data_IF_643937980244
#
_entry.id   IF_643937980244
#
_cell.length_a   1.000
_cell.length_b   1.000
_cell.length_c   1.000
_cell.angle_alpha   90.00
_cell.angle_beta   90.00
_cell.angle_gamma   90.00
#
_symmetry.space_group_name_H-M   'P 1'
#
loop_
_entity.id
_entity.type
_entity.pdbx_description
1 polymer ?
#
# COMPACT_ATOMS: atom_id res chain seq x y z
N UNK A 1 2.73 -2.69 -18.95
CA UNK A 1 2.83 -2.14 -20.13
C UNK A 1 3.79 -2.36 -21.07
N UNK A 2 5.33 -2.46 -21.25
CA UNK A 2 5.79 -2.49 -21.99
C UNK A 2 5.96 -4.01 -23.08
N UNK A 3 5.35 -5.15 -22.44
CA UNK A 3 5.61 -6.39 -22.63
C UNK A 3 4.57 -6.83 -23.94
N UNK A 4 3.34 -6.22 -23.29
CA UNK A 4 2.00 -6.47 -23.83
C UNK A 4 1.09 -5.21 -24.61
N UNK A 5 1.58 -3.94 -24.18
CA UNK A 5 0.98 -2.99 -24.32
C UNK A 5 -0.02 -2.25 -23.40
N UNK A 6 0.25 -0.56 -23.87
CA UNK A 6 -0.68 0.17 -22.60
C UNK A 6 -2.10 -0.13 -22.51
N UNK A 7 -2.90 -0.19 -23.92
CA UNK A 7 -4.38 -0.18 -24.12
C UNK A 7 -4.51 -1.28 -23.44
N UNK A 8 -4.36 -2.95 -23.34
CA UNK A 8 -5.07 -3.91 -23.22
C UNK A 8 -4.68 -4.17 -21.45
N UNK A 9 -3.25 -2.93 -21.05
CA UNK A 9 -3.15 -3.42 -19.78
C UNK A 9 -3.75 -2.22 -18.78
N UNK A 10 -4.24 -1.04 -19.60
CA UNK A 10 -5.53 -0.35 -19.23
C UNK A 10 -7.05 -0.50 -18.68
N UNK A 11 -7.38 -1.73 -19.72
CA UNK A 11 -8.45 -2.37 -20.11
C UNK A 11 -8.65 -3.15 -18.92
N UNK A 12 -7.46 -3.55 -18.50
CA UNK A 12 -7.67 -4.86 -17.38
C UNK A 12 -7.41 -4.04 -16.13
N UNK A 13 -6.64 -3.06 -15.72
CA UNK A 13 -6.55 -2.27 -14.40
C UNK A 13 -8.34 -1.71 -14.22
N UNK A 14 -8.83 -1.05 -15.51
CA UNK A 14 -9.96 -0.41 -15.16
C UNK A 14 -11.35 -1.35 -14.70
N UNK A 15 -11.57 -2.35 -16.00
CA UNK A 15 -12.53 -3.44 -15.36
C UNK A 15 -12.43 -4.02 -14.31
N UNK A 16 -10.82 -4.85 -14.14
CA UNK A 16 -10.52 -5.61 -12.42
C UNK A 16 -11.14 -4.79 -11.14
N UNK A 17 -10.53 -3.17 -11.69
CA UNK A 17 -10.85 -2.64 -10.33
C UNK A 17 -12.21 -1.87 -10.41
N UNK A 18 -12.88 -2.06 -11.20
CA UNK A 18 -14.39 -1.25 -10.89
C UNK A 18 -15.36 -2.84 -10.64
N UNK A 19 -14.75 -3.69 -11.69
CA UNK A 19 -16.03 -5.10 -11.58
C UNK A 19 -15.67 -6.33 -10.41
N UNK A 20 -14.60 -6.39 -10.58
CA UNK A 20 -13.60 -7.36 -9.59
C UNK A 20 -13.58 -6.33 -7.79
N UNK A 21 -12.30 -5.78 -8.31
CA UNK A 21 -11.99 -5.26 -6.79
C UNK A 21 -12.46 -4.82 -5.66
N UNK A 22 -13.93 -3.51 -6.71
CA UNK A 22 -14.49 -2.93 -5.43
C UNK A 22 -15.24 -3.42 -5.30
N UNK A 23 -16.14 -4.81 -5.54
CA UNK A 23 -16.71 -5.38 -5.42
C UNK A 23 -16.69 -6.39 -4.13
N UNK A 24 -15.29 -6.72 -4.09
CA UNK A 24 -15.03 -7.70 -3.23
C UNK A 24 -14.57 -7.02 -1.90
N UNK A 25 -13.67 -6.04 -2.29
CA UNK A 25 -13.73 -5.43 -1.26
C UNK A 25 -15.02 -4.54 -0.19
N UNK A 26 -16.02 -4.16 -1.00
CA UNK A 26 -16.81 -3.74 -0.31
C UNK A 26 -17.98 -5.39 -0.08
N UNK A 27 -17.59 -5.97 -0.17
CA UNK A 27 -18.58 -7.47 0.14
C UNK A 27 -18.18 -7.99 1.51
N UNK A 28 -16.37 -7.91 1.55
CA UNK A 28 -15.62 -8.56 2.17
C UNK A 28 -15.62 -7.33 3.72
N UNK A 29 -15.58 -5.76 3.34
CA UNK A 29 -15.86 -5.02 4.58
C UNK A 29 -17.40 -5.23 4.93
N UNK A 30 -18.68 -5.41 4.49
CA UNK A 30 -19.91 -5.21 4.88
C UNK A 30 -20.03 -6.55 5.38
N UNK A 31 -19.47 -7.79 5.29
CA UNK A 31 -19.89 -8.92 5.78
C UNK A 31 -18.96 -9.05 7.27
N UNK A 32 -17.76 -8.33 7.31
CA UNK A 32 -17.15 -8.38 8.39
C UNK A 32 -17.93 -7.20 9.35
N UNK A 33 -18.04 -6.26 9.05
CA UNK A 33 -18.95 -5.19 9.82
C UNK A 33 -20.18 -5.93 10.42
N UNK A 34 -21.03 -6.72 9.62
CA UNK A 34 -22.07 -7.09 10.05
C UNK A 34 -21.66 -8.79 11.18
N UNK A 35 -20.47 -8.88 10.39
CA UNK A 35 -20.05 -10.09 11.84
C UNK A 35 -19.00 -9.54 13.20
N UNK A 36 -19.27 -8.60 13.51
CA UNK A 36 -18.96 -7.56 14.57
C UNK A 36 -17.55 -7.58 14.41
N UNK A 37 -16.89 -7.07 12.96
CA UNK A 37 -15.76 -7.11 12.65
C UNK A 37 -14.58 -8.01 13.05
N UNK A 38 -15.12 -9.41 12.76
CA UNK A 38 -14.53 -10.90 12.99
C UNK A 38 -13.55 -10.61 11.66
N UNK A 39 -12.28 -11.58 11.63
CA UNK A 39 -11.91 -12.25 10.57
C UNK A 39 -12.83 -13.08 9.44
N UNK A 40 -12.33 -12.76 8.03
CA UNK A 40 -12.61 -13.36 7.39
C UNK A 40 -12.40 -15.39 7.80
N UNK A 41 -11.67 -15.17 8.42
CA UNK A 41 -11.40 -17.20 8.68
C UNK A 41 -11.96 -17.68 10.20
N UNK A 42 -12.89 -16.69 11.04
CA UNK A 42 -13.91 -16.78 11.70
C UNK A 42 -14.69 -16.84 11.35
N UNK A 43 -15.27 -15.97 10.23
CA UNK A 43 -16.79 -15.97 9.49
C UNK A 43 -16.28 -17.59 8.63
N UNK A 44 -15.19 -17.97 7.97
CA UNK A 44 -15.85 -18.80 7.20
C UNK A 44 -15.48 -20.20 8.52
N UNK A 45 -15.30 -20.43 9.66
CA UNK A 45 -15.73 -21.20 10.79
C UNK A 45 -17.23 -20.93 10.80
N UNK A 46 -17.70 -20.00 10.95
CA UNK A 46 -19.21 -20.07 11.26
C UNK A 46 -19.90 -20.35 10.14
N UNK A 47 -19.91 -20.78 8.99
CA UNK A 47 -20.50 -20.68 7.91
C UNK A 47 -20.10 -22.15 7.40
N UNK A 48 -18.94 -22.54 7.72
CA UNK A 48 -18.17 -23.84 6.67
C UNK A 48 -17.68 -24.85 7.57
N UNK A 49 -17.46 -24.42 8.75
CA UNK A 49 -16.88 -25.03 9.93
C UNK A 49 -15.41 -25.12 9.84
N UNK A 50 -15.28 -26.03 11.30
CA UNK A 50 -13.55 -25.59 11.71
C UNK A 50 -12.41 -26.22 10.95
N UNK A 51 -12.48 -27.01 9.88
CA UNK A 51 -11.35 -27.20 8.60
C UNK A 51 -11.16 -26.36 7.64
N UNK A 52 -12.58 -25.82 7.07
CA UNK A 52 -12.52 -24.29 6.04
C UNK A 52 -11.69 -23.41 6.98
N UNK A 53 -11.52 -23.03 8.19
CA UNK A 53 -10.88 -22.27 9.00
C UNK A 53 -9.77 -22.21 8.59
N UNK A 54 -9.31 -23.43 9.22
CA UNK A 54 -8.01 -24.20 9.70
C UNK A 54 -7.10 -23.77 8.10
N UNK A 55 -7.66 -24.52 7.37
CA UNK A 55 -7.44 -24.23 5.53
C UNK A 55 -7.13 -23.02 5.43
N UNK A 56 -7.86 -21.99 5.72
CA UNK A 56 -8.14 -20.73 5.29
C UNK A 56 -7.10 -20.47 5.81
N UNK A 57 -6.96 -20.32 7.27
CA UNK A 57 -5.88 -19.84 8.10
C UNK A 57 -4.46 -19.78 7.71
N UNK A 58 -4.23 -21.11 7.38
CA UNK A 58 -2.50 -21.32 6.82
C UNK A 58 -2.46 -20.84 5.47
N UNK A 59 -2.91 -20.84 4.77
CA UNK A 59 -3.54 -20.34 3.29
C UNK A 59 -3.12 -18.99 3.69
N UNK A 60 -3.52 -18.12 4.76
CA UNK A 60 -3.37 -16.71 4.88
C UNK A 60 -1.98 -16.35 5.48
N UNK A 61 -1.33 -17.24 6.51
CA UNK A 61 0.07 -16.71 6.85
C UNK A 61 0.90 -17.17 6.01
N UNK A 62 0.85 -17.81 5.41
CA UNK A 62 2.05 -18.34 4.01
C UNK A 62 1.85 -17.23 3.09
N UNK A 63 0.67 -16.71 2.60
CA UNK A 63 0.27 -15.43 2.23
C UNK A 63 0.91 -14.00 2.63
N UNK A 64 1.06 -13.82 3.48
CA UNK A 64 1.73 -12.60 4.57
C UNK A 64 2.13 -12.94 4.79
N UNK A 65 3.23 -14.06 4.84
CA UNK A 65 4.86 -14.24 5.00
C UNK A 65 5.08 -14.02 3.45
N UNK A 66 4.53 -14.52 2.41
CA UNK A 66 5.35 -13.98 0.94
C UNK A 66 5.33 -12.32 0.80
N UNK A 67 4.17 -12.13 1.20
CA UNK A 67 3.91 -10.25 0.76
C UNK A 67 5.17 -9.73 1.79
N UNK A 68 5.04 -10.13 2.74
CA UNK A 68 6.45 -9.36 3.88
C UNK A 68 7.96 -9.61 3.53
N UNK A 69 8.04 -11.15 2.67
CA UNK A 69 9.53 -10.62 2.42
C UNK A 69 9.50 -10.31 1.01
N UNK A 70 8.30 -9.91 -0.38
CA UNK A 70 8.58 -9.53 -1.55
C UNK A 70 8.83 -8.32 -1.13
N UNK A 71 7.81 -7.50 0.19
CA UNK A 71 7.80 -6.01 -0.23
C UNK A 71 8.82 -5.38 0.27
N UNK A 72 9.46 -6.17 1.95
CA UNK A 72 10.73 -6.05 2.28
C UNK A 72 11.55 -6.42 1.78
N UNK A 73 11.84 -7.08 0.44
CA UNK A 73 13.47 -6.96 -0.35
C UNK A 73 12.90 -5.74 -1.40
N UNK A 74 11.59 -5.46 -1.93
CA UNK A 74 11.75 -4.26 -2.74
C UNK A 74 11.87 -3.12 -1.84
N UNK A 75 11.41 -2.62 -0.56
CA UNK A 75 11.69 -1.34 -0.20
C UNK A 75 12.86 -1.64 0.45
N UNK A 76 13.79 -2.27 0.72
CA UNK A 76 15.15 -2.35 1.01
C UNK A 76 15.94 -2.04 -0.65
N UNK A 77 15.67 -3.00 -1.43
CA UNK A 77 16.40 -2.53 -2.73
C UNK A 77 15.78 -0.50 -3.17
N UNK A 78 15.00 -0.40 -2.80
CA UNK A 78 14.33 1.42 -2.67
C UNK A 78 15.26 2.34 -2.27
N UNK A 79 15.46 1.92 -1.32
CA UNK A 79 16.28 2.55 -0.11
C UNK A 79 17.80 2.56 -0.75
N UNK A 80 18.24 1.41 -1.47
CA UNK A 80 19.53 1.48 -1.63
C UNK A 80 19.77 2.20 -3.37
N UNK A 81 18.27 2.01 -4.08
CA UNK A 81 18.49 2.76 -5.17
C UNK A 81 18.33 4.57 -4.89
N UNK A 82 17.74 4.88 -3.86
CA UNK A 82 17.59 5.94 -4.07
C UNK A 82 17.82 6.56 -2.20
N UNK A 83 19.43 7.13 -2.09
CA UNK A 83 19.70 6.89 -0.70
C UNK A 83 19.14 8.41 0.04
N UNK A 84 18.67 9.21 -0.91
CA UNK A 84 17.79 10.43 -0.74
C UNK A 84 16.79 10.48 0.02
N UNK A 85 15.99 9.01 0.39
CA UNK A 85 14.72 8.76 0.57
C UNK A 85 14.77 7.90 1.90
N UNK A 86 15.74 7.98 2.15
CA UNK A 86 16.09 6.70 3.61
C UNK A 86 15.92 8.16 4.77
N UNK A 87 16.22 8.98 4.75
CA UNK A 87 15.62 10.34 5.38
C UNK A 87 14.44 10.29 6.40
N UNK A 88 13.68 10.44 5.00
CA UNK A 88 12.19 11.18 5.19
C UNK A 88 11.34 9.68 5.26
N UNK A 89 11.75 8.47 4.60
CA UNK A 89 11.02 7.42 5.64
C UNK A 89 11.26 7.13 6.70
N UNK A 90 12.52 7.43 7.46
CA UNK A 90 12.01 7.08 8.69
C UNK A 90 12.15 8.38 10.06
N UNK A 91 11.74 9.64 9.01
CA UNK A 91 11.54 10.71 9.71
C UNK A 91 9.77 10.70 9.70
N UNK A 92 9.53 10.29 9.14
CA UNK A 92 7.94 10.12 8.79
C UNK A 92 7.03 9.80 10.25
N UNK A 93 7.83 8.78 10.72
CA UNK A 93 7.62 8.02 11.62
C UNK A 93 7.57 8.88 13.63
N UNK A 94 8.57 9.64 13.57
CA UNK A 94 7.74 10.71 14.66
C UNK A 94 7.36 11.89 15.01
N UNK A 95 6.91 12.14 13.05
CA UNK A 95 5.92 13.18 13.04
C UNK A 95 4.88 12.36 12.45
N UNK A 96 4.58 11.40 12.32
CA UNK A 96 3.15 10.86 12.82
C UNK A 96 2.79 10.70 14.50
N UNK A 97 3.89 10.01 15.05
CA UNK A 97 3.58 9.82 16.12
C UNK A 97 3.26 11.23 17.17
N UNK A 98 3.66 12.03 16.59
CA UNK A 98 3.54 13.60 17.41
C UNK A 98 1.94 13.92 17.09
N UNK A 99 1.56 13.89 15.70
CA UNK A 99 0.60 14.21 15.22
C UNK A 99 -0.93 13.21 15.78
N UNK A 100 -0.59 11.92 15.88
CA UNK A 100 -1.20 11.10 16.78
C UNK A 100 -1.72 11.93 18.56
N UNK A 101 -0.73 12.06 19.20
CA UNK A 101 -0.90 12.51 19.89
C UNK A 101 -1.06 13.85 20.49
N UNK A 102 -0.73 14.71 19.04
CA UNK A 102 -1.68 16.15 19.29
C UNK A 102 -3.17 16.16 18.91
N UNK A 103 -3.81 14.98 18.17
CA UNK A 103 -4.86 14.74 17.56
C UNK A 103 -6.23 14.29 19.11
N UNK A 104 -5.69 12.81 19.65
CA UNK A 104 -6.12 11.82 20.02
C UNK A 104 -5.94 12.32 21.61
N UNK A 105 -4.63 13.27 22.29
CA UNK A 105 -4.61 13.40 23.32
C UNK A 105 -5.18 15.07 23.61
N UNK A 106 -4.57 16.03 23.08
CA UNK A 106 -4.68 17.50 23.19
C UNK A 106 -6.35 17.87 22.52
N UNK A 107 -6.63 17.33 21.54
CA UNK A 107 -7.80 18.10 20.64
C UNK A 107 -7.59 19.30 20.16
N UNK A 108 -6.79 19.62 19.32
CA UNK A 108 -5.76 20.80 18.31
C UNK A 108 -6.99 20.32 17.52
N UNK A 109 -7.06 21.64 16.85
CA UNK A 109 -7.57 21.80 15.62
C UNK A 109 -6.82 20.74 14.10
N UNK A 110 -7.76 19.69 14.24
CA UNK A 110 -7.03 18.93 13.02
C UNK A 110 -6.42 19.54 12.01
N UNK A 111 -7.19 20.83 11.38
CA UNK A 111 -6.38 21.72 10.08
C UNK A 111 -5.69 21.73 10.04
N UNK A 112 -4.92 22.70 11.57
CA UNK A 112 -3.60 23.11 11.77
C UNK A 112 -2.71 22.16 12.08
N UNK A 113 -2.69 21.05 12.87
CA UNK A 113 -1.76 19.61 12.98
C UNK A 113 -1.60 19.22 11.89
N UNK A 114 -2.32 19.22 10.63
CA UNK A 114 -2.26 18.58 9.58
C UNK A 114 -1.64 18.98 8.81
N UNK A 115 -1.94 20.42 8.40
CA UNK A 115 -1.25 21.80 7.63
C UNK A 115 0.48 21.56 8.85
N UNK A 116 1.01 21.72 9.49
CA UNK A 116 1.64 21.60 10.09
C UNK A 116 3.10 20.26 9.83
N UNK A 117 2.01 19.27 10.04
CA UNK A 117 2.61 17.99 9.59
C UNK A 117 2.80 17.67 8.21
N UNK A 118 2.37 17.92 7.56
CA UNK A 118 2.60 18.41 5.51
C UNK A 118 3.73 18.91 5.13
N UNK A 119 3.64 19.88 6.32
CA UNK A 119 4.49 21.28 5.81
C UNK A 119 6.25 20.31 6.85
N UNK A 120 6.41 19.84 7.52
CA UNK A 120 6.85 19.19 8.35
C UNK A 120 7.79 17.94 6.91
N UNK A 121 6.74 17.28 6.48
CA UNK A 121 7.11 16.48 5.17
C UNK A 121 7.66 16.83 4.57
N UNK A 122 7.13 17.99 3.98
CA UNK A 122 7.77 18.54 2.71
C UNK A 122 9.10 18.88 3.51
N UNK A 123 9.31 19.62 4.30
CA UNK A 123 10.76 19.91 5.01
C UNK A 123 12.18 18.69 5.40
N UNK A 124 10.77 17.34 5.43
CA UNK A 124 11.87 16.45 5.95
C UNK A 124 12.37 15.71 4.44
N UNK A 125 11.43 15.77 3.36
CA UNK A 125 12.12 15.03 1.90
C UNK A 125 13.44 16.08 1.40
N UNK A 126 13.00 17.85 1.57
CA UNK A 126 14.10 18.71 1.22
C UNK A 126 15.43 18.47 2.28
N UNK A 127 15.47 18.03 3.42
CA UNK A 127 16.22 17.57 4.34
C UNK A 127 17.48 16.13 3.44
N UNK A 128 16.49 15.42 3.23
CA UNK A 128 16.89 14.16 2.76
C UNK A 128 17.72 14.14 1.57
N UNK A 129 17.57 15.36 0.25
CA UNK A 129 17.68 15.69 -0.97
C UNK A 129 19.31 16.27 -0.66
N UNK A 130 19.87 17.11 1.16
CA UNK A 130 20.93 17.55 1.22
C UNK A 130 21.57 16.55 1.89
N UNK A 131 21.14 15.23 2.55
CA UNK A 131 21.69 14.67 3.33
C UNK A 131 21.25 13.10 3.19
N UNK A 132 21.95 12.59 2.04
CA UNK A 132 21.43 11.21 1.42
C UNK A 132 22.84 10.10 2.30
N UNK A 133 21.52 9.29 2.63
CA UNK A 133 22.41 8.07 3.47
C UNK A 133 23.10 6.59 2.31
N UNK A 134 24.41 6.87 2.05
CA UNK A 134 24.79 5.51 1.24
C UNK A 134 25.23 4.90 2.54
N UNK A 135 25.03 3.52 1.95
CA UNK A 135 25.83 2.25 2.30
C UNK A 135 27.18 2.17 1.59
N UNK A 136 28.41 1.44 2.25
CA UNK A 136 28.90 1.22 1.51
C UNK A 136 29.01 -0.19 0.98
N UNK A 137 29.62 -0.43 -0.18
CA UNK A 137 29.15 -1.43 -1.09
C UNK A 137 29.92 -2.89 -0.54
N UNK A 138 30.68 -2.61 0.40
CA UNK A 138 31.46 -3.98 1.35
C UNK A 138 30.39 -3.87 2.06
N UNK A 139 29.40 -3.90 2.41
CA UNK A 139 28.32 -3.94 3.79
C UNK A 139 29.04 -3.06 4.95
N UNK A 140 27.70 -3.24 5.82
CA UNK A 140 27.70 -2.78 7.90
C UNK A 140 27.71 -3.97 8.03
N UNK A 141 28.49 -4.15 9.08
CA UNK A 141 28.33 -5.42 10.23
C UNK A 141 28.67 -6.72 9.75
N UNK A 142 29.16 -7.21 8.25
CA UNK A 142 29.49 -8.25 7.60
C UNK A 142 28.08 -8.91 6.96
N UNK A 143 26.81 -7.31 7.11
CA UNK A 143 25.77 -7.99 6.02
C UNK A 143 25.90 -7.07 4.25
N UNK A 144 24.99 -7.61 3.83
CA UNK A 144 24.61 -6.87 2.27
C UNK A 144 23.98 -5.99 2.69
N UNK A 145 23.80 -4.44 1.72
CA UNK A 145 23.53 -3.28 1.68
C UNK A 145 21.80 -3.85 1.60
N UNK A 146 21.51 -5.08 1.11
CA UNK A 146 20.29 -5.38 1.18
C UNK A 146 19.49 -6.43 2.09
N UNK A 147 20.59 -6.63 3.14
CA UNK A 147 20.13 -7.63 3.99
C UNK A 147 20.27 -7.01 5.16
N UNK A 148 20.77 -5.49 5.40
CA UNK A 148 20.72 -4.61 6.38
C UNK A 148 19.55 -3.94 6.35
N UNK A 149 19.58 -3.17 5.06
CA UNK A 149 17.93 -2.41 5.17
C UNK A 149 16.81 -3.38 5.46
N UNK A 150 16.91 -4.45 4.93
CA UNK A 150 15.92 -5.97 5.14
C UNK A 150 15.44 -5.66 6.77
N UNK A 151 16.77 -6.11 7.62
CA UNK A 151 16.73 -6.56 9.09
C UNK A 151 16.33 -5.28 9.51
N UNK A 152 16.59 -4.29 9.10
CA UNK A 152 15.99 -2.92 10.00
C UNK A 152 14.63 -2.96 9.36
N UNK A 153 14.12 -2.63 7.98
CA UNK A 153 12.73 -2.75 8.21
C UNK A 153 12.10 -4.02 8.58
N UNK A 154 12.16 -5.19 8.65
CA UNK A 154 11.62 -6.63 9.67
C UNK A 154 11.55 -5.92 11.03
N UNK A 155 12.83 -5.17 12.04
CA UNK A 155 12.64 -4.96 12.61
C UNK A 155 11.56 -4.09 13.18
N UNK A 156 11.45 -3.25 12.24
CA UNK A 156 10.43 -1.68 12.87
C UNK A 156 8.91 -2.09 12.09
N UNK A 157 9.14 -2.91 11.65
CA UNK A 157 7.69 -3.81 11.79
C UNK A 157 7.36 -4.39 12.60
N UNK A 158 8.33 -5.09 13.09
CA UNK A 158 7.78 -6.39 14.59
C UNK A 158 7.43 -4.95 15.39
N UNK A 159 7.98 -3.73 15.68
CA UNK A 159 7.76 -3.07 16.23
C UNK A 159 6.79 -2.38 16.47
N UNK A 160 6.02 -1.53 15.07
CA UNK A 160 5.18 -1.29 14.57
C UNK A 160 3.77 -2.32 14.76
N UNK A 161 4.06 -3.65 15.00
CA UNK A 161 2.68 -4.43 14.97
C UNK A 161 2.20 -4.74 16.44
N UNK A 162 3.33 -4.50 17.69
CA UNK A 162 3.10 -4.20 18.94
C UNK A 162 2.22 -2.73 19.21
N UNK A 163 2.28 -2.18 18.85
CA UNK A 163 1.73 -0.74 19.09
C UNK A 163 0.95 -0.74 18.63
N UNK A 164 -0.47 -0.03 19.18
CA UNK A 164 -1.73 0.78 19.23
C UNK A 164 -1.62 0.87 17.71
N UNK A 165 -2.92 0.51 16.74
CA UNK A 165 -2.65 1.34 15.32
C UNK A 165 -3.31 2.54 15.85
N UNK A 166 -3.94 3.51 16.71
CA UNK A 166 -3.89 4.60 16.81
C UNK A 166 -2.66 6.07 16.50
N UNK A 167 -1.21 5.03 17.31
CA UNK A 167 -0.07 5.66 17.47
C UNK A 167 0.37 5.62 16.96
N UNK A 168 0.56 5.07 16.24
CA UNK A 168 1.37 4.96 14.71
C UNK A 168 0.90 4.77 13.79
N UNK A 169 0.64 3.83 13.26
CA UNK A 169 -0.09 3.17 12.03
C UNK A 169 -1.18 4.50 11.09
N UNK A 170 -2.04 4.75 12.14
CA UNK A 170 -3.58 5.19 11.88
C UNK A 170 -2.75 7.01 11.35
N UNK A 171 -2.01 7.99 12.09
CA UNK A 171 -1.82 8.94 11.84
C UNK A 171 -0.51 9.35 10.49
N UNK A 172 0.01 8.11 10.38
CA UNK A 172 1.23 7.32 9.63
C UNK A 172 0.36 7.54 8.02
N UNK A 173 -0.52 6.66 7.70
CA UNK A 173 -1.40 6.32 6.95
C UNK A 173 -2.15 7.89 6.31
N UNK A 174 -2.80 8.50 7.38
CA UNK A 174 -3.39 9.55 7.21
C UNK A 174 -1.94 10.91 6.69
N UNK A 175 -1.01 11.16 7.27
CA UNK A 175 -0.28 11.43 6.53
C UNK A 175 0.35 11.27 4.61
N UNK A 176 0.59 9.98 4.63
CA UNK A 176 0.84 9.07 3.49
C UNK A 176 -0.14 9.44 2.45
N UNK A 177 -1.37 9.77 3.10
CA UNK A 177 -2.45 10.11 1.83
C UNK A 177 -2.61 11.36 1.47
N UNK A 178 -1.85 11.86 1.97
CA UNK A 178 -1.52 13.75 0.97
C UNK A 178 -0.65 13.74 0.63
N UNK A 179 0.99 12.93 0.90
CA UNK A 179 1.82 12.84 0.03
C UNK A 179 1.66 11.87 -1.53
N UNK A 180 0.31 11.00 -1.02
CA UNK A 180 -0.10 10.06 -2.12
C UNK A 180 -1.09 11.07 -3.44
N UNK A 181 -1.79 11.85 -2.84
CA UNK A 181 -2.85 12.63 -3.78
C UNK A 181 -1.74 13.68 -4.21
N UNK A 182 -1.12 14.40 -3.54
CA UNK A 182 -0.24 15.38 -3.76
C UNK A 182 0.91 14.87 -4.87
N UNK A 183 1.45 14.12 -4.49
CA UNK A 183 2.24 13.67 -6.23
C UNK A 183 1.70 13.43 -6.90
N UNK A 184 0.17 12.65 -6.78
CA UNK A 184 -1.04 12.05 -8.09
C UNK A 184 -0.97 13.91 -8.74
N UNK A 185 -1.53 14.21 -7.95
CA UNK A 185 -1.99 15.73 -8.51
C UNK A 185 -0.84 16.82 -9.42
N UNK A 186 0.50 16.48 -8.74
CA UNK A 186 1.63 17.20 -9.16
C UNK A 186 2.20 16.02 -10.52
N UNK A 187 1.98 14.99 -10.91
CA UNK A 187 2.29 14.08 -11.86
C UNK A 187 1.36 14.33 -12.99
N UNK A 188 0.55 14.27 -12.55
CA UNK A 188 -0.93 14.52 -13.60
C UNK A 188 -1.07 16.39 -14.08
N UNK A 189 -0.07 16.92 -13.51
CA UNK A 189 -0.34 18.30 -13.97
C UNK A 189 0.93 18.66 -14.84
N UNK A 190 2.38 17.84 -14.33
CA UNK A 190 3.07 17.66 -14.69
C UNK A 190 2.65 16.72 -16.73
N UNK A 191 2.02 15.96 -16.55
CA UNK A 191 2.06 15.12 -17.56
C UNK A 191 1.37 16.08 -18.85
N UNK A 192 -0.11 16.58 -18.11
CA UNK A 192 -0.69 17.81 -19.22
C UNK A 192 0.32 19.08 -19.24
N UNK A 193 1.43 19.25 -18.45
CA UNK A 193 2.35 20.58 -19.30
C UNK A 193 3.64 20.32 -20.09
N UNK A 194 3.77 18.96 -19.61
CA UNK A 194 5.15 18.71 -20.84
C UNK A 194 4.19 17.84 -21.95
N UNK A 195 3.27 17.11 -21.77
CA UNK A 195 2.62 16.60 -23.17
C UNK A 195 3.29 15.51 -23.78
N UNK A 196 4.24 14.41 -22.84
CA UNK A 196 4.86 13.50 -23.62
C UNK A 196 4.89 12.44 -24.23
N UNK A 197 4.93 12.66 -25.51
CA UNK A 197 4.33 11.24 -26.35
C UNK A 197 4.67 10.09 -25.78
N UNK A 198 3.29 9.11 -26.27
CA UNK A 198 3.60 7.96 -25.92
C UNK A 198 4.72 6.80 -26.73
N UNK A 199 5.63 6.71 -26.38
CA UNK A 199 6.48 5.79 -27.28
C UNK A 199 6.27 4.06 -27.15
N UNK A 200 5.18 3.79 -26.29
CA UNK A 200 5.17 2.63 -26.18
C UNK A 200 3.45 2.30 -27.25
N UNK A 201 3.55 1.05 -27.88
CA UNK A 201 2.07 0.65 -28.68
C UNK A 201 1.21 0.47 -27.69
N UNK A 202 -0.16 0.81 -28.22
CA UNK A 202 -1.05 0.18 -27.79
C UNK A 202 -1.30 -1.16 -27.31
N UNK A 203 -0.54 -1.87 -28.27
CA UNK A 203 -0.69 -3.46 -28.30
C UNK A 203 0.44 -3.73 -28.89
N UNK A 204 1.02 -4.68 -28.30
CA UNK A 204 2.37 -5.76 -29.19
C UNK A 204 2.47 -6.84 -29.49
N UNK A 205 1.39 -7.63 -28.71
CA UNK A 205 0.88 -8.93 -29.08
C UNK A 205 0.25 -9.83 -27.67
N UNK A 206 0.26 -11.43 -28.31
CA UNK A 206 -0.36 -11.85 -27.26
C UNK A 206 0.82 -12.97 -26.66
N UNK A 207 2.19 -12.62 -27.19
CA UNK A 207 3.19 -13.06 -26.35
C UNK A 207 4.12 -12.77 -26.07
N UNK A 208 4.70 -12.57 -25.02
CA UNK A 208 6.20 -11.88 -24.82
C UNK A 208 7.56 -13.15 -24.38
N UNK A 209 8.43 -12.81 -24.91
CA UNK A 209 9.65 -13.15 -25.29
C UNK A 209 10.21 -13.57 -23.82
N UNK A 210 10.33 -12.64 -22.84
CA UNK A 210 10.19 -12.45 -21.20
C UNK A 210 9.51 -13.11 -20.63
N UNK A 211 7.77 -12.86 -20.70
CA UNK A 211 6.77 -13.12 -19.59
C UNK A 211 6.15 -14.10 -20.21
N UNK A 212 6.60 -14.62 -21.14
CA UNK A 212 5.40 -15.63 -22.32
C UNK A 212 3.93 -15.37 -22.99
N UNK A 213 3.15 -15.88 -22.57
CA UNK A 213 1.84 -15.74 -23.09
C UNK A 213 1.13 -14.29 -22.22
N UNK A 214 0.10 -13.73 -23.22
CA UNK A 214 -0.95 -12.65 -22.10
C UNK A 214 -2.03 -12.94 -21.51
N UNK A 215 -2.68 -14.49 -21.90
CA UNK A 215 -3.11 -14.93 -20.77
C UNK A 215 -2.20 -15.84 -20.27
N UNK A 216 -1.97 -16.14 -18.72
CA UNK A 216 -2.66 -15.26 -18.10
C UNK A 216 -1.58 -14.31 -17.42
N UNK A 217 -0.43 -14.57 -18.08
CA UNK A 217 0.69 -13.42 -17.48
C UNK A 217 0.32 -12.03 -17.01
N UNK A 218 0.04 -11.06 -18.41
CA UNK A 218 -0.92 -9.88 -17.96
C UNK A 218 -1.22 -9.92 -16.85
N UNK A 219 -2.68 -10.77 -16.61
CA UNK A 219 -3.52 -10.49 -15.05
C UNK A 219 -2.52 -11.08 -13.96
N UNK A 220 -2.09 -11.89 -14.24
CA UNK A 220 -1.21 -12.04 -12.59
C UNK A 220 -0.02 -11.06 -12.05
N UNK A 221 0.21 -10.52 -13.21
CA UNK A 221 1.24 -9.53 -12.81
C UNK A 221 0.99 -7.97 -12.82
N UNK A 222 -0.44 -7.69 -12.97
CA UNK A 222 -1.00 -6.79 -12.79
C UNK A 222 -2.38 -7.19 -11.64
N UNK A 223 -1.99 -8.24 -11.56
CA UNK A 223 -3.65 -8.48 -10.30
C UNK A 223 -3.45 -7.43 -9.21
N UNK A 224 -2.51 -7.34 -8.11
CA UNK A 224 -1.84 -6.22 -7.42
C UNK A 224 -2.84 -4.86 -7.54
N UNK A 225 -2.54 -4.39 -8.86
CA UNK A 225 -2.85 -3.21 -9.22
C UNK A 225 -4.51 -3.34 -9.67
N UNK A 226 -4.51 -4.37 -10.38
CA UNK A 226 -6.28 -4.32 -10.87
C UNK A 226 -7.23 -5.03 -9.43
N UNK A 227 -7.08 -5.97 -8.78
CA UNK A 227 -7.86 -6.70 -7.98
C UNK A 227 -7.68 -6.53 -6.84
N UNK A 228 -6.38 -6.31 -6.63
CA UNK A 228 -5.82 -6.21 -4.74
C UNK A 228 -6.27 -7.48 -4.09
N UNK A 229 -6.16 -8.39 -3.98
CA UNK A 229 -6.74 -9.62 -2.51
C UNK A 229 -6.06 -9.00 -1.38
N UNK A 230 -5.30 -8.36 -1.53
CA UNK A 230 -4.58 -7.97 0.01
C UNK A 230 -5.60 -6.57 0.50
N UNK A 231 -6.43 -5.78 -0.24
CA UNK A 231 -7.15 -4.91 0.05
C UNK A 231 -8.44 -5.64 1.19
N UNK A 232 -9.12 -6.45 0.67
CA UNK A 232 -10.39 -7.19 0.77
C UNK A 232 -9.67 -7.68 1.96
N UNK A 233 -8.60 -8.41 2.66
CA UNK A 233 -7.80 -8.93 4.01
C UNK A 233 -7.72 -7.76 4.67
N UNK A 234 -7.56 -6.33 4.24
CA UNK A 234 -7.49 -5.17 5.41
C UNK A 234 -8.69 -4.70 5.12
N UNK A 235 -9.30 -4.55 4.53
CA UNK A 235 -11.04 -4.10 4.75
C UNK A 235 -11.89 -5.10 5.57
N UNK A 236 -11.63 -6.35 5.66
CA UNK A 236 -12.04 -6.83 6.50
C UNK A 236 -11.24 -6.98 8.06
N UNK A 237 -10.23 -7.03 8.10
CA UNK A 237 -9.50 -7.20 9.34
C UNK A 237 -9.60 -5.61 10.12
N UNK A 238 -9.49 -4.54 9.36
CA UNK A 238 -8.53 -3.34 9.83
C UNK A 238 -9.91 -2.46 9.84
N UNK A 239 -10.43 -2.05 8.39
CA UNK A 239 -11.36 -1.12 7.99
C UNK A 239 -12.56 -1.27 8.90
N UNK A 240 -13.06 -2.14 9.04
CA UNK A 240 -14.51 -2.54 9.16
C UNK A 240 -14.31 -2.47 10.62
N UNK A 241 -13.11 -2.15 11.63
CA UNK A 241 -13.29 -1.98 12.99
C UNK A 241 -13.22 -0.72 13.13
N UNK A 242 -13.10 0.18 11.89
CA UNK A 242 -12.60 1.76 12.29
C UNK A 242 -13.77 2.31 11.39
N UNK A 243 -15.32 1.77 10.95
CA UNK A 243 -16.20 2.44 10.46
C UNK A 243 -17.18 2.94 11.14
N UNK A 244 -17.53 4.12 11.18
CA UNK A 244 -18.88 5.10 12.23
C UNK A 244 -20.03 4.24 11.62
N UNK A 245 -20.29 4.26 10.57
CA UNK A 245 -21.85 3.98 10.03
C UNK A 245 -21.57 2.93 8.83
N UNK A 246 -22.27 1.95 8.41
CA UNK A 246 -22.77 1.04 7.71
C UNK A 246 -22.59 1.88 5.79
N UNK A 247 -23.76 2.49 6.13
CA UNK A 247 -23.94 3.45 5.27
C UNK A 247 -22.50 4.28 4.39
N UNK A 248 -21.00 4.17 4.92
CA UNK A 248 -20.19 4.81 4.50
C UNK A 248 -19.37 3.62 4.22
N UNK A 249 -20.12 2.52 4.22
CA UNK A 249 -18.79 0.95 3.56
C UNK A 249 -18.92 0.88 2.58
N UNK A 250 -20.09 1.23 1.36
CA UNK A 250 -19.73 1.41 0.08
C UNK A 250 -19.07 2.29 -0.47
N UNK A 251 -18.68 3.72 -0.08
CA UNK A 251 -17.82 5.16 -0.46
C UNK A 251 -16.43 4.96 -0.27
N UNK A 252 -16.29 4.13 0.71
CA UNK A 252 -15.02 3.83 1.30
C UNK A 252 -14.65 2.63 0.59
N UNK A 253 -15.02 1.40 0.25
CA UNK A 253 -14.59 0.43 -0.63
C UNK A 253 -14.31 0.81 -1.95
N UNK A 254 -15.25 1.43 -2.79
CA UNK A 254 -14.77 1.85 -3.55
C UNK A 254 -14.39 3.13 -3.61
N UNK A 255 -14.04 4.08 -3.25
CA UNK A 255 -13.14 5.03 -2.96
C UNK A 255 -11.36 4.63 -2.82
N UNK A 256 -11.78 3.75 -2.13
CA UNK A 256 -10.43 3.16 -2.28
C UNK A 256 -9.74 2.39 -3.19
N UNK A 257 -10.53 1.03 -3.64
CA UNK A 257 -10.24 0.68 -5.28
C UNK A 257 -9.96 1.83 -6.54
N UNK A 258 -11.01 2.43 -6.21
CA UNK A 258 -10.77 3.40 -7.78
C UNK A 258 -9.88 4.54 -7.51
N UNK A 259 -9.24 4.62 -6.32
CA UNK A 259 -7.50 5.42 -6.67
C UNK A 259 -6.86 4.73 -6.36
N UNK A 260 -7.19 3.14 -6.94
CA UNK A 260 -5.20 2.04 -7.38
C UNK A 260 -5.77 2.72 -8.79
N UNK A 261 -6.52 2.77 -9.30
CA UNK A 261 -6.50 3.52 -10.96
C UNK A 261 -5.39 4.30 -11.67
N UNK A 262 -5.43 5.00 -10.76
CA UNK A 262 -4.61 6.53 -10.77
C UNK A 262 -3.10 6.51 -10.24
N UNK A 263 -2.52 5.34 -10.04
CA UNK A 263 -1.32 4.85 -9.21
C UNK A 263 -1.03 3.88 -10.34
#
# INVERSE_FOLDING_TARGET
MHHFGWAITLVWILLGNVFIGAVHDYLTLMVSVRNHGSSIADIAESTMGFRAKAIFAIFLVLAMLLVIAVFGVVAAKTLIAQPEMVFPTFAIIPVSMVLGWCIYKKSFNLQIVSLIAVLAIILNIYIGFQIPVHLPEMGVMGFSPLIFWFVILMLYAGVASILPVQTLLQPRDYLSTYILFGSMALAIFGLIWVGPELNTPPFRGVMSEVQGPLWPMLFVLVACGAVSGFHSLVAGGTTSKQLASEMQGKSISYGGMLSLIHI
#
